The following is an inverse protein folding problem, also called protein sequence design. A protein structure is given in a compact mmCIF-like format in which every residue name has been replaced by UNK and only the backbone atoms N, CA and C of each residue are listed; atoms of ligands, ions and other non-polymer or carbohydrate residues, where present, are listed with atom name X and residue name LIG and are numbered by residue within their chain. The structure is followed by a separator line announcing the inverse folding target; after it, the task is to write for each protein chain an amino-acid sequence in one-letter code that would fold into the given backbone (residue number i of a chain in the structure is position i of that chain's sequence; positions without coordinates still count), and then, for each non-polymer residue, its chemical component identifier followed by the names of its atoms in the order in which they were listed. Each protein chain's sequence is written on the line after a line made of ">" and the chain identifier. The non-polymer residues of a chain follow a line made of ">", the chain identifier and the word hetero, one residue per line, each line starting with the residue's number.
data_IF_396499882639
#
_entry.id   IF_396499882639
#
_cell.length_a   1.000
_cell.length_b   1.000
_cell.length_c   1.000
_cell.angle_alpha   90.00
_cell.angle_beta   90.00
_cell.angle_gamma   90.00
#
_symmetry.space_group_name_H-M   'P 1'
#
loop_
_entity.id
_entity.type
_entity.pdbx_description
1 polymer ?
#
# COMPACT_ATOMS: atom_id res chain seq x y z
N UNK A 1 -13.26 20.38 11.71
CA UNK A 1 -12.77 19.04 10.66
C UNK A 1 -13.62 18.98 9.54
N UNK A 2 -13.22 19.31 8.32
CA UNK A 2 -13.36 19.63 6.78
C UNK A 2 -13.75 18.16 6.53
N UNK A 3 -14.71 17.79 5.29
CA UNK A 3 -15.21 16.99 4.79
C UNK A 3 -14.11 16.04 4.57
N UNK A 4 -13.01 16.97 3.53
CA UNK A 4 -11.89 16.57 2.97
C UNK A 4 -10.70 15.71 3.97
N UNK A 5 -11.19 16.30 5.09
CA UNK A 5 -10.06 15.67 5.97
C UNK A 5 -10.50 14.36 6.82
N UNK A 6 -11.78 14.43 7.05
CA UNK A 6 -12.78 13.25 7.57
C UNK A 6 -12.34 12.31 6.59
N UNK A 7 -12.48 12.60 5.01
CA UNK A 7 -12.64 11.46 3.79
C UNK A 7 -11.18 10.74 4.05
N UNK A 8 -9.92 11.71 4.45
CA UNK A 8 -8.60 11.46 4.18
C UNK A 8 -8.53 10.07 5.36
N UNK A 9 -8.89 10.45 6.42
CA UNK A 9 -9.12 9.68 8.05
C UNK A 9 -9.50 8.35 7.16
N UNK A 10 -10.52 8.57 7.37
CA UNK A 10 -11.53 7.02 7.06
C UNK A 10 -10.68 6.47 6.12
N UNK A 11 -10.24 6.59 4.62
CA UNK A 11 -9.23 5.96 3.61
C UNK A 11 -8.00 5.41 4.18
N UNK A 12 -7.67 6.69 5.04
CA UNK A 12 -6.54 6.23 5.46
C UNK A 12 -6.42 4.89 6.80
N UNK A 13 -7.60 4.95 7.23
CA UNK A 13 -8.28 3.83 8.12
C UNK A 13 -8.36 2.44 7.88
N UNK A 14 -8.83 2.34 6.06
CA UNK A 14 -9.46 1.47 5.57
C UNK A 14 -7.48 1.01 4.91
N UNK A 15 -6.80 1.95 4.71
CA UNK A 15 -5.68 1.47 4.39
C UNK A 15 -4.81 0.41 5.56
N UNK A 16 -4.81 0.59 6.67
CA UNK A 16 -4.68 0.10 7.96
C UNK A 16 -4.86 -1.61 7.28
N UNK A 17 -6.27 -1.40 7.29
CA UNK A 17 -6.87 -2.87 7.21
C UNK A 17 -6.34 -3.66 5.47
N UNK A 18 -5.90 -3.45 4.41
CA UNK A 18 -5.35 -3.56 3.58
C UNK A 18 -4.03 -3.82 3.71
N UNK A 19 -3.02 -2.87 4.75
CA UNK A 19 -1.84 -3.75 4.77
C UNK A 19 -1.93 -4.59 5.52
N UNK A 20 -2.15 -4.88 6.51
CA UNK A 20 -2.89 -6.19 7.33
C UNK A 20 -3.28 -7.18 6.24
N UNK A 21 -4.15 -6.94 5.12
CA UNK A 21 -4.53 -7.92 4.39
C UNK A 21 -3.20 -8.65 3.20
N UNK A 22 -2.54 -7.48 3.04
CA UNK A 22 -1.26 -7.50 2.16
C UNK A 22 -0.42 -8.72 2.91
N UNK A 23 -0.21 -8.06 4.23
CA UNK A 23 0.95 -9.17 4.81
C UNK A 23 0.66 -10.36 5.35
N UNK A 24 -0.72 -10.72 5.71
CA UNK A 24 -1.31 -11.91 5.88
C UNK A 24 -1.32 -12.96 4.52
N UNK A 25 -1.98 -12.45 2.99
CA UNK A 25 -1.70 -13.01 1.89
C UNK A 25 -0.39 -12.87 1.46
N UNK A 26 0.97 -12.08 1.37
CA UNK A 26 2.39 -12.39 1.41
C UNK A 26 2.52 -13.76 2.02
N UNK A 27 2.71 -13.82 3.44
CA UNK A 27 2.52 -14.95 4.27
C UNK A 27 2.55 -16.43 3.87
N UNK A 28 0.87 -16.65 3.20
CA UNK A 28 0.34 -16.94 2.87
C UNK A 28 1.12 -17.62 1.60
N UNK A 29 1.21 -16.76 0.63
CA UNK A 29 2.03 -17.22 -0.86
C UNK A 29 3.27 -17.90 -0.49
N UNK A 30 4.15 -17.23 0.57
CA UNK A 30 5.12 -17.45 0.66
C UNK A 30 5.33 -18.74 1.41
N UNK A 31 4.53 -19.48 2.43
CA UNK A 31 4.59 -20.30 3.19
C UNK A 31 3.42 -21.65 2.07
N UNK A 32 2.66 -21.01 1.49
CA UNK A 32 2.01 -22.38 0.70
C UNK A 32 2.54 -22.79 -0.57
N UNK A 33 3.68 -22.18 -1.44
CA UNK A 33 4.02 -22.70 -2.74
C UNK A 33 5.75 -23.14 -2.15
N UNK A 34 6.01 -23.75 -1.96
CA UNK A 34 7.78 -24.62 -1.94
C UNK A 34 8.27 -24.14 -3.25
N UNK A 35 9.68 -23.00 -3.12
CA UNK A 35 9.54 -22.54 -4.62
C UNK A 35 11.36 -22.97 -4.06
N UNK A 36 11.67 -21.25 -4.06
CA UNK A 36 13.44 -22.14 -4.57
C UNK A 36 13.79 -21.93 -2.56
N UNK A 37 14.67 -22.81 -1.85
CA UNK A 37 14.92 -22.67 -0.69
C UNK A 37 16.13 -21.52 -0.28
N UNK A 38 16.26 -21.49 1.35
CA UNK A 38 17.19 -20.42 1.44
C UNK A 38 18.97 -20.91 1.32
N UNK A 39 18.78 -21.86 0.13
CA UNK A 39 20.30 -22.21 0.01
C UNK A 39 20.57 -21.66 -1.72
N UNK A 40 19.73 -20.86 -2.22
CA UNK A 40 19.49 -20.15 -3.37
C UNK A 40 20.19 -18.81 -2.99
N UNK A 41 20.91 -18.53 -4.26
CA UNK A 41 21.32 -16.55 -4.20
C UNK A 41 20.28 -15.68 -3.63
N UNK A 42 20.34 -14.51 -3.32
CA UNK A 42 19.40 -13.53 -3.31
C UNK A 42 18.69 -13.10 -4.79
N UNK A 43 19.24 -13.05 -5.62
CA UNK A 43 18.26 -12.76 -6.46
C UNK A 43 17.67 -14.04 -7.19
N UNK A 44 18.29 -15.43 -7.09
CA UNK A 44 17.14 -16.46 -7.66
C UNK A 44 16.34 -16.59 -6.45
N UNK A 45 16.34 -15.98 -5.68
CA UNK A 45 15.73 -16.49 -4.17
C UNK A 45 14.59 -15.44 -4.65
N UNK A 46 14.47 -13.79 -4.81
CA UNK A 46 13.84 -12.55 -4.93
C UNK A 46 13.02 -12.83 -6.15
N UNK A 47 13.33 -13.57 -7.54
CA UNK A 47 12.95 -13.75 -8.33
C UNK A 47 11.87 -14.80 -8.35
N UNK A 48 12.12 -16.15 -7.82
CA UNK A 48 11.30 -16.91 -7.53
C UNK A 48 10.53 -16.55 -6.59
N UNK A 49 10.28 -15.43 -5.82
CA UNK A 49 9.14 -15.11 -4.66
C UNK A 49 8.73 -13.76 -4.70
N UNK A 50 8.93 -13.39 -5.91
CA UNK A 50 8.90 -11.82 -6.24
C UNK A 50 7.48 -11.54 -6.15
N UNK A 51 6.28 -12.62 -6.19
CA UNK A 51 4.91 -11.91 -5.67
C UNK A 51 4.88 -11.77 -4.44
N UNK A 52 5.26 -12.68 -3.37
CA UNK A 52 4.99 -12.45 -2.18
C UNK A 52 6.36 -10.83 -1.56
N UNK A 53 7.18 -11.25 -2.21
CA UNK A 53 8.24 -9.95 -1.98
C UNK A 53 7.51 -8.30 -2.26
N UNK A 54 6.62 -8.28 -3.69
CA UNK A 54 6.14 -7.00 -3.98
C UNK A 54 5.09 -6.95 -2.86
N UNK A 55 4.43 -7.87 -2.82
CA UNK A 55 3.12 -7.68 -1.66
C UNK A 55 3.33 -7.20 -0.23
N UNK A 56 4.74 -7.63 0.07
CA UNK A 56 5.17 -7.29 1.27
C UNK A 56 5.70 -5.82 1.30
N UNK A 57 6.05 -5.42 0.26
CA UNK A 57 6.68 -3.54 0.24
C UNK A 57 5.16 -3.07 0.01
N UNK A 58 4.28 -3.36 -0.59
CA UNK A 58 2.97 -3.13 -0.83
C UNK A 58 2.37 -3.09 0.88
N UNK A 59 2.40 -4.05 1.47
CA UNK A 59 1.90 -3.90 2.83
C UNK A 59 2.65 -2.61 3.81
N UNK A 60 3.71 -2.70 3.20
CA UNK A 60 4.78 -1.85 4.39
C UNK A 60 4.66 -0.16 3.83
N UNK A 61 4.52 0.04 2.43
CA UNK A 61 4.39 1.27 1.99
C UNK A 61 3.10 2.12 2.44
N UNK A 62 2.05 0.60 2.15
CA UNK A 62 0.01 0.72 2.88
C UNK A 62 0.34 1.64 3.93
N UNK A 63 1.09 0.63 5.43
CA UNK A 63 1.11 0.83 6.36
C UNK A 63 2.01 2.50 7.00
N UNK A 64 3.00 2.51 6.50
CA UNK A 64 3.53 3.82 6.26
C UNK A 64 2.34 5.27 5.91
N UNK A 65 1.58 5.20 4.57
CA UNK A 65 0.92 5.67 3.83
C UNK A 65 0.09 6.09 4.92
N UNK A 66 -0.40 4.85 5.47
CA UNK A 66 -1.92 5.06 6.29
C UNK A 66 -1.57 5.74 7.57
N UNK A 67 -0.81 5.69 8.18
CA UNK A 67 -0.39 6.39 9.60
C UNK A 67 0.00 8.13 8.89
N UNK A 68 0.72 8.13 7.99
CA UNK A 68 0.67 9.70 8.12
C UNK A 68 -0.51 10.87 7.11
N UNK A 69 -1.60 9.68 6.65
CA UNK A 69 -2.45 10.03 6.28
C UNK A 69 -3.63 10.68 7.93
N UNK A 70 -3.33 9.43 8.76
CA UNK A 70 -4.31 9.79 9.97
C UNK A 70 -3.52 11.58 10.56
N UNK A 71 -2.36 11.17 10.60
CA UNK A 71 -1.43 12.35 11.41
C UNK A 71 -2.13 14.10 10.53
N UNK A 72 -1.82 13.68 8.77
CA UNK A 72 -2.37 14.82 8.10
C UNK A 72 -3.81 15.15 8.22
N UNK A 73 -4.67 14.13 8.33
CA UNK A 73 -6.26 14.50 8.86
C UNK A 73 -6.31 15.25 9.91
N UNK A 74 -5.46 14.95 11.05
CA UNK A 74 -5.84 15.14 12.73
C UNK A 74 -4.76 16.81 12.47
N UNK A 75 -3.45 16.95 11.93
CA UNK A 75 -3.00 18.35 11.78
C UNK A 75 -2.28 18.31 9.90
N UNK A 76 -3.15 18.72 9.47
CA UNK A 76 -2.31 19.33 7.95
C UNK A 76 -1.43 19.04 7.47
N UNK A 77 -0.50 19.80 8.60
CA UNK A 77 0.91 20.53 8.37
C UNK A 77 1.60 19.51 8.41
N UNK A 78 0.66 18.35 9.00
CA UNK A 78 2.31 17.03 9.29
C UNK A 78 2.06 16.43 8.08
N UNK A 79 1.39 16.48 6.85
CA UNK A 79 0.90 15.53 5.39
C UNK A 79 2.35 15.29 5.08
N UNK A 80 3.67 15.95 5.17
CA UNK A 80 4.50 15.51 5.11
C UNK A 80 4.60 15.01 3.93
N UNK A 81 5.57 14.10 3.47
CA UNK A 81 5.49 12.95 2.18
C UNK A 81 4.45 12.12 2.38
N UNK A 82 2.97 12.14 2.61
CA UNK A 82 1.98 11.21 2.53
C UNK A 82 1.37 11.34 0.81
N UNK A 83 1.37 12.16 0.38
CA UNK A 83 1.26 12.70 -1.23
C UNK A 83 2.23 11.45 -2.24
N UNK A 84 3.86 11.48 -1.94
CA UNK A 84 4.60 10.85 -2.15
C UNK A 84 4.42 9.21 -2.14
N UNK A 85 4.18 9.31 -0.80
CA UNK A 85 4.60 8.08 -0.24
C UNK A 85 2.76 7.06 -0.80
N UNK A 86 1.63 8.01 -1.06
CA UNK A 86 0.49 7.02 -1.54
C UNK A 86 1.11 6.92 -3.11
N UNK A 87 1.45 7.80 -3.82
CA UNK A 87 2.06 7.11 -5.15
C UNK A 87 2.79 5.89 -5.04
N UNK A 88 3.69 6.28 -4.45
CA UNK A 88 4.69 5.00 -4.37
C UNK A 88 3.83 3.51 -4.31
N UNK A 89 2.76 3.22 -2.95
CA UNK A 89 2.38 2.60 -3.04
C UNK A 89 1.39 1.92 -4.43
N UNK A 90 0.49 3.29 -5.01
CA UNK A 90 -0.20 3.33 -6.35
C UNK A 90 0.73 1.95 -7.28
N UNK A 91 1.81 2.27 -7.15
CA UNK A 91 2.77 1.98 -8.40
C UNK A 91 3.16 0.51 -8.13
N UNK A 92 3.42 0.40 -6.46
CA UNK A 92 3.75 -0.84 -6.22
C UNK A 92 2.70 -1.69 -6.53
N UNK A 93 1.47 -1.50 -6.25
CA UNK A 93 0.07 -2.00 -6.21
C UNK A 93 0.00 -2.81 -7.51
N UNK A 94 -0.03 -1.37 -8.25
CA UNK A 94 0.01 -2.34 -10.12
C UNK A 94 1.33 -2.81 -10.67
N UNK A 95 2.72 -2.79 -9.78
CA UNK A 95 3.56 -3.36 -10.03
C UNK A 95 3.00 -4.95 -10.02
N UNK A 96 2.66 -5.39 -8.09
CA UNK A 96 2.14 -6.46 -7.95
C UNK A 96 1.06 -7.25 -8.72
N UNK A 97 0.23 -6.19 -9.16
CA UNK A 97 -1.00 -7.40 -9.88
C UNK A 97 -0.65 -7.52 -11.03
N UNK A 98 0.43 -6.66 -11.96
CA UNK A 98 1.18 -7.36 -13.46
C UNK A 98 1.84 -8.41 -13.02
N UNK A 99 2.64 -8.29 -11.94
CA UNK A 99 3.98 -9.66 -11.90
C UNK A 99 3.35 -10.75 -10.72
N UNK A 100 2.16 -10.52 -10.45
CA UNK A 100 1.73 -11.82 -9.84
C UNK A 100 -0.04 -12.76 -11.07
N UNK A 101 0.00 -12.27 -11.59
CA UNK A 101 -1.58 -12.69 -12.53
C UNK A 101 -1.70 -14.03 -11.69
N UNK A 102 -0.99 -15.16 -11.52
CA UNK A 102 -1.51 -16.42 -11.42
C UNK A 102 -2.22 -16.36 -9.56
N UNK A 103 -1.88 -15.77 -9.36
CA UNK A 103 -2.68 -15.27 -7.72
C UNK A 103 -3.72 -14.67 -7.33
N UNK A 104 -5.04 -14.63 -8.17
CA UNK A 104 -6.09 -13.71 -7.73
C UNK A 104 -6.39 -13.57 -6.89
N UNK A 105 -6.50 -13.74 -5.85
CA UNK A 105 -6.54 -13.52 -4.39
C UNK A 105 -5.78 -12.11 -3.95
N UNK A 106 -4.90 -12.58 -4.11
CA UNK A 106 -3.26 -11.39 -4.03
C UNK A 106 -3.62 -9.90 -5.05
N UNK A 107 -3.57 -10.19 -6.65
CA UNK A 107 -4.57 -9.29 -7.37
C UNK A 107 -5.34 -8.50 -6.99
N UNK A 108 -6.30 -9.24 -6.45
CA UNK A 108 -7.42 -7.90 -6.04
C UNK A 108 -7.31 -7.63 -4.85
N UNK A 109 -6.24 -7.84 -3.80
CA UNK A 109 -6.15 -7.03 -2.90
C UNK A 109 -5.06 -6.15 -3.18
N UNK A 110 -4.07 -6.08 -4.52
CA UNK A 110 -3.61 -5.39 -4.24
C UNK A 110 -3.93 -4.18 -5.21
N UNK A 111 -5.11 -4.91 -6.03
CA UNK A 111 -5.26 -3.80 -7.02
C UNK A 111 -6.39 -2.76 -6.17
N UNK A 112 -7.09 -3.53 -5.57
CA UNK A 112 -8.33 -2.82 -3.99
C UNK A 112 -6.78 -1.46 -3.24
N UNK A 113 -5.80 -1.88 -2.67
CA UNK A 113 -5.03 -0.69 -1.69
C UNK A 113 -4.63 0.11 -3.11
N UNK A 114 -4.28 -0.15 -4.33
CA UNK A 114 -3.70 0.84 -5.44
C UNK A 114 -4.46 1.79 -5.12
N UNK A 115 -6.20 1.29 -5.57
CA UNK A 115 -7.43 2.17 -5.60
C UNK A 115 -7.10 3.04 -4.56
N UNK A 116 -7.36 2.90 -3.26
CA UNK A 116 -7.38 3.38 -2.07
C UNK A 116 -6.44 4.30 -2.01
N UNK A 117 -5.11 3.90 -2.08
CA UNK A 117 -3.84 4.86 -2.52
C UNK A 117 -4.01 6.29 -3.30
N UNK A 118 -4.71 5.82 -4.31
CA UNK A 118 -5.01 6.78 -5.57
C UNK A 118 -6.19 7.68 -4.66
N UNK A 119 -7.14 7.43 -4.39
CA UNK A 119 -8.30 8.14 -3.45
C UNK A 119 -7.61 8.89 -2.68
N UNK A 120 -6.98 8.65 -1.58
CA UNK A 120 -6.14 8.98 -0.47
C UNK A 120 -5.07 10.92 -0.89
N UNK A 121 -4.10 10.28 -2.12
CA UNK A 121 -3.46 11.22 -2.90
C UNK A 121 -4.53 12.21 -3.15
N UNK A 122 -5.74 11.75 -3.64
CA UNK A 122 -6.86 13.26 -4.53
C UNK A 122 -7.32 14.15 -3.23
N UNK A 123 -7.42 13.50 -2.20
CA UNK A 123 -7.82 13.89 -0.54
C UNK A 123 -6.84 14.44 -0.02
N UNK A 124 -5.30 14.18 -0.45
CA UNK A 124 -4.31 14.41 0.42
C UNK A 124 -4.09 16.20 -0.34
N UNK A 125 -3.85 15.88 -1.56
CA UNK A 125 -4.16 17.70 -2.63
C UNK A 125 -5.47 18.46 -2.44
N UNK A 126 -6.61 17.80 -1.90
CA UNK A 126 -7.68 18.87 -1.54
C UNK A 126 -7.43 19.57 0.20
N UNK A 127 -6.61 18.66 0.74
CA UNK A 127 -6.27 19.07 2.42
C UNK A 127 -5.48 20.58 2.32
N UNK A 128 -4.10 19.56 1.58
CA UNK A 128 -3.34 20.87 1.02
C UNK A 128 -4.08 22.20 0.13
N UNK A 129 -4.98 21.97 -0.94
CA UNK A 129 -5.28 23.03 -0.99
C UNK A 129 -6.43 24.41 0.17
N UNK A 130 -7.09 23.46 1.11
CA UNK A 130 -7.53 24.02 1.75
C UNK A 130 -6.61 24.68 2.99
N UNK A 131 -5.65 24.57 3.26
CA UNK A 131 -4.36 24.82 4.07
C UNK A 131 -4.11 26.49 3.46
N UNK A 132 -3.38 26.75 2.00
CA UNK A 132 -2.87 27.75 1.10
C UNK A 132 -3.88 28.71 0.89
N UNK A 133 -5.40 28.68 1.56
CA UNK A 133 -6.30 29.47 1.10
C UNK A 133 -6.11 30.34 2.87
#
# INVERSE_FOLDING_TARGET
>A
MSNNRKMLKVLSLAQIVFAVLCFVMASLVFNGTPRVGGDADVPTFLMANLDAVLCTIVAFLTAFCAIDGIKGANRPTALGAHLVVAVLVAAAGIAACVFSPAIQGLSIVCALDAVLAIAAAVFDKKVRAEIDR
#
